data_IF_053206656872
#
_entry.id   IF_053206656872
#
_cell.length_a   1.000
_cell.length_b   1.000
_cell.length_c   1.000
_cell.angle_alpha   90.00
_cell.angle_beta   90.00
_cell.angle_gamma   90.00
#
_symmetry.space_group_name_H-M   'P 1'
#
loop_
_entity.id
_entity.type
_entity.pdbx_description
1 polymer ?
#
# COMPACT_ATOMS: atom_id res chain seq x y z
N UNK A 1 -3.71 -0.10 -16.22
CA UNK A 1 -4.86 -1.32 -16.02
C UNK A 1 -4.17 -2.26 -14.20
N UNK A 2 -4.96 -2.24 -13.56
CA UNK A 2 -4.62 -2.54 -12.81
C UNK A 2 -4.88 -3.92 -12.05
N UNK A 3 -4.31 -4.93 -12.48
CA UNK A 3 -4.01 -5.66 -12.73
C UNK A 3 -4.61 -6.32 -11.26
N UNK A 4 -5.48 -6.40 -10.95
CA UNK A 4 -6.27 -7.73 -9.50
C UNK A 4 -5.29 -8.77 -9.05
N UNK A 5 -4.42 -8.43 -8.39
CA UNK A 5 -3.68 -9.39 -7.81
C UNK A 5 -4.34 -10.29 -6.56
N UNK A 6 -4.62 -11.34 -6.33
CA UNK A 6 -5.00 -12.19 -5.53
C UNK A 6 -4.51 -11.54 -3.95
N UNK A 7 -3.66 -10.49 -3.90
CA UNK A 7 -3.56 -9.80 -2.79
C UNK A 7 -3.70 -8.62 -2.32
N UNK A 8 -4.72 -8.07 -3.43
CA UNK A 8 -5.10 -6.33 -3.27
C UNK A 8 -6.26 -6.38 -2.56
N UNK A 9 -6.66 -5.43 -1.86
CA UNK A 9 -7.40 -4.92 -1.26
C UNK A 9 -8.45 -4.40 -2.10
N UNK A 10 -9.93 -4.99 -1.53
CA UNK A 10 -11.01 -4.34 -2.37
C UNK A 10 -11.25 -3.16 -1.91
N UNK A 11 -11.61 -2.31 -2.86
CA UNK A 11 -11.97 -1.27 -3.13
C UNK A 11 -13.32 -0.55 -1.57
N UNK A 12 -13.84 -1.73 -1.14
CA UNK A 12 -14.65 -1.60 -0.18
C UNK A 12 -14.18 -1.78 1.36
N UNK A 13 -13.11 -2.36 1.44
CA UNK A 13 -11.99 -2.84 2.37
C UNK A 13 -11.40 -0.93 2.48
N UNK A 14 -10.74 -0.47 0.90
CA UNK A 14 -10.00 0.22 1.18
C UNK A 14 -10.80 1.54 1.58
N UNK A 15 -12.31 1.58 1.20
CA UNK A 15 -12.62 2.61 1.42
C UNK A 15 -12.94 3.21 3.31
N UNK A 16 -12.51 1.67 3.97
CA UNK A 16 -12.91 1.61 5.24
C UNK A 16 -11.43 2.16 5.96
N UNK A 17 -10.17 1.98 5.32
CA UNK A 17 -9.07 2.17 5.56
C UNK A 17 -8.47 3.42 5.46
N UNK A 18 -8.78 3.89 3.69
CA UNK A 18 -8.39 5.32 3.60
C UNK A 18 -9.11 6.87 4.81
N UNK A 19 -10.15 6.08 5.19
CA UNK A 19 -10.62 7.39 6.50
C UNK A 19 -9.86 7.39 7.29
N UNK A 20 -8.80 6.50 7.76
CA UNK A 20 -7.96 5.91 8.78
C UNK A 20 -6.49 6.45 8.70
N UNK A 21 -6.28 7.05 7.54
CA UNK A 21 -4.97 7.02 7.17
C UNK A 21 -4.72 8.75 7.19
N UNK A 22 -3.72 9.32 7.90
CA UNK A 22 -3.26 10.77 7.52
C UNK A 22 -2.75 10.78 6.31
N UNK A 23 -3.76 11.23 5.03
CA UNK A 23 -3.38 11.75 3.52
C UNK A 23 -5.22 11.58 2.88
N UNK A 24 -5.62 11.28 3.78
CA UNK A 24 -7.18 11.61 3.01
C UNK A 24 -8.08 12.53 2.73
N UNK A 25 -8.64 12.77 1.14
CA UNK A 25 -9.14 14.14 1.10
C UNK A 25 -9.49 15.25 1.90
N UNK A 26 -8.70 16.05 1.60
CA UNK A 26 -8.49 17.43 2.75
C UNK A 26 -6.68 16.91 3.21
N UNK A 27 -6.06 16.68 3.75
CA UNK A 27 -4.84 16.39 4.34
C UNK A 27 -3.59 16.77 3.12
N UNK A 28 -2.53 17.62 4.15
CA UNK A 28 -1.76 18.26 2.90
C UNK A 28 -0.84 16.81 2.89
N UNK A 29 -0.60 16.41 1.66
CA UNK A 29 0.28 15.27 1.44
C UNK A 29 -0.36 14.91 0.03
N UNK A 30 1.17 13.69 -0.66
CA UNK A 30 0.58 13.30 -1.71
C UNK A 30 -0.12 12.34 -1.61
N UNK A 31 -0.99 12.28 -3.20
CA UNK A 31 -2.11 12.10 -3.38
C UNK A 31 -2.45 10.93 -3.13
N UNK A 32 -3.62 10.00 -2.78
CA UNK A 32 -4.17 8.90 -1.88
C UNK A 32 -3.47 7.59 -2.98
N UNK A 33 -3.27 7.37 -3.92
CA UNK A 33 -2.27 6.97 -4.94
C UNK A 33 -1.82 5.54 -4.24
N UNK A 34 -0.87 6.43 -3.21
CA UNK A 34 0.23 6.15 -3.10
C UNK A 34 0.18 5.36 -1.57
N UNK A 35 -1.09 5.89 -1.24
CA UNK A 35 -1.62 5.09 0.21
C UNK A 35 -2.12 3.62 0.27
N UNK A 36 -2.83 3.76 -1.33
CA UNK A 36 -3.50 2.51 -1.43
C UNK A 36 -1.81 0.95 -1.82
N UNK A 37 -1.27 1.94 -2.73
CA UNK A 37 -0.36 1.02 -3.25
C UNK A 37 1.05 0.82 -2.00
N UNK A 38 1.00 1.41 -0.95
CA UNK A 38 1.56 1.15 0.24
C UNK A 38 0.69 0.24 0.95
N UNK A 39 -0.13 0.16 1.11
CA UNK A 39 -0.91 -0.63 1.90
C UNK A 39 -1.47 -1.98 1.56
N UNK A 40 -1.41 -1.83 -0.15
CA UNK A 40 -1.07 -3.64 -0.85
C UNK A 40 0.10 -3.63 -0.94
N UNK A 41 1.27 -3.39 -0.40
CA UNK A 41 2.71 -3.70 -0.52
C UNK A 41 3.04 -4.13 0.64
N UNK A 42 2.29 -3.74 1.88
CA UNK A 42 2.20 -3.94 3.61
C UNK A 42 1.45 -5.47 3.04
N UNK A 43 0.55 -5.74 2.98
CA UNK A 43 -0.49 -6.71 2.73
C UNK A 43 -0.07 -7.95 2.17
N UNK A 44 0.77 -7.96 0.97
CA UNK A 44 1.61 -8.57 0.15
C UNK A 44 2.38 -9.61 0.78
N UNK A 45 3.25 -8.64 1.58
CA UNK A 45 4.72 -8.77 2.66
C UNK A 45 4.23 -10.21 3.56
N UNK A 46 2.79 -9.24 4.32
CA UNK A 46 2.03 -10.00 5.45
C UNK A 46 1.33 -11.34 5.42
N UNK A 47 1.08 -11.01 3.77
CA UNK A 47 0.17 -12.59 3.39
C UNK A 47 1.54 -13.80 2.71
N UNK A 48 2.46 -13.17 2.23
CA UNK A 48 3.29 -13.52 1.28
C UNK A 48 4.57 -14.27 2.77
N UNK A 49 4.76 -13.41 3.40
CA UNK A 49 5.84 -13.54 4.41
C UNK A 49 7.38 -13.40 4.03
N UNK A 50 7.66 -12.72 2.16
CA UNK A 50 8.61 -12.51 2.00
C UNK A 50 9.28 -11.28 2.14
N UNK A 51 11.05 -11.87 2.50
CA UNK A 51 11.27 -10.31 2.64
C UNK A 51 11.08 -9.01 2.07
N UNK A 52 11.35 -8.00 2.86
CA UNK A 52 11.33 -6.64 1.99
C UNK A 52 11.95 -6.54 0.57
N UNK A 53 13.27 -6.65 0.05
CA UNK A 53 13.53 -6.60 -0.70
C UNK A 53 13.19 -7.52 -2.07
N UNK A 54 12.32 -8.32 -2.18
CA UNK A 54 11.53 -9.23 -3.01
C UNK A 54 10.00 -8.68 -3.42
N UNK A 55 9.65 -7.30 -2.79
CA UNK A 55 8.81 -6.63 -2.91
C UNK A 55 8.55 -6.50 -4.37
N UNK A 56 7.14 -6.89 -5.17
CA UNK A 56 6.81 -6.31 -6.28
C UNK A 56 7.12 -4.95 -6.92
N UNK A 57 8.35 -4.59 -7.94
CA UNK A 57 8.04 -3.20 -8.50
C UNK A 57 6.86 -2.47 -8.42
N UNK A 58 5.89 -3.54 -9.12
CA UNK A 58 4.68 -2.68 -9.72
C UNK A 58 3.55 -1.72 -7.74
N UNK A 59 3.94 -2.87 -6.96
CA UNK A 59 3.69 -1.98 -5.36
C UNK A 59 4.58 -1.20 -4.78
N UNK A 60 5.92 -0.50 -5.48
CA UNK A 60 6.28 0.18 -5.52
C UNK A 60 7.95 0.13 -5.16
N UNK A 61 8.57 1.05 -4.71
CA UNK A 61 10.02 0.62 -4.61
C UNK A 61 10.52 0.12 -2.98
N UNK A 62 10.70 -1.14 -2.52
CA UNK A 62 10.76 -1.62 -1.56
C UNK A 62 11.46 -0.84 -0.72
N UNK A 63 12.24 0.12 -0.98
CA UNK A 63 13.45 0.96 0.46
C UNK A 63 12.26 1.77 1.01
N UNK A 64 11.63 2.78 0.40
CA UNK A 64 10.64 3.59 0.25
C UNK A 64 9.46 3.12 1.15
N UNK A 65 9.21 1.88 0.72
CA UNK A 65 7.75 1.35 1.02
C UNK A 65 8.32 0.64 2.40
N UNK A 66 9.41 0.18 3.11
CA UNK A 66 9.92 -0.45 4.32
C UNK A 66 10.02 0.75 5.09
N UNK A 67 10.97 2.12 4.50
CA UNK A 67 10.97 3.08 5.11
C UNK A 67 9.90 3.65 5.75
N UNK A 68 8.67 3.78 5.17
CA UNK A 68 7.20 4.34 5.40
C UNK A 68 7.02 3.26 6.48
N UNK A 69 6.98 2.09 6.70
CA UNK A 69 6.48 0.93 7.65
C UNK A 69 6.77 1.01 8.69
N UNK A 70 8.42 1.55 8.56
CA UNK A 70 9.03 2.08 9.97
C UNK A 70 9.51 3.23 10.94
N UNK A 71 8.39 4.10 10.13
CA UNK A 71 7.96 5.12 10.62
C UNK A 71 6.67 4.88 11.66
#
# INVERSE_FOLDING_TARGET
MAAHRRHDISDKVWANIEKLLPGSKGSVGRPSADNRLFINAVFWILRTGAPWRDLPPDLGDWKNTHRRFCR
#
